data_IF_325516605601
#
_entry.id   IF_325516605601
#
_cell.length_a   1.000
_cell.length_b   1.000
_cell.length_c   1.000
_cell.angle_alpha   90.00
_cell.angle_beta   90.00
_cell.angle_gamma   90.00
#
_symmetry.space_group_name_H-M   'P 1'
#
loop_
_entity.id
_entity.type
_entity.pdbx_description
1 polymer ?
#
# COMPACT_ATOMS: atom_id res chain seq x y z
N UNK A 1 58.49 22.97 -64.73
CA UNK A 1 58.55 23.33 -62.95
C UNK A 1 56.86 23.91 -63.02
N UNK A 2 56.33 22.95 -62.34
CA UNK A 2 55.52 23.71 -60.78
C UNK A 2 53.84 23.68 -61.54
N UNK A 3 52.50 22.86 -61.88
CA UNK A 3 52.36 22.60 -60.09
C UNK A 3 51.25 21.21 -59.61
N UNK A 4 50.99 21.02 -58.25
CA UNK A 4 50.26 20.30 -58.15
C UNK A 4 48.48 20.00 -57.87
N UNK A 5 48.24 19.12 -58.19
CA UNK A 5 46.60 18.99 -57.01
C UNK A 5 45.57 19.62 -57.18
N UNK A 6 44.46 18.95 -57.65
CA UNK A 6 43.31 18.30 -56.17
C UNK A 6 42.13 17.68 -57.15
N UNK A 7 41.95 15.83 -56.26
CA UNK A 7 41.45 15.24 -56.22
C UNK A 7 40.05 15.51 -55.57
N UNK A 8 39.03 15.61 -55.77
CA UNK A 8 37.88 15.98 -54.74
C UNK A 8 37.22 14.67 -54.92
N UNK A 9 37.80 14.17 -53.81
CA UNK A 9 37.15 12.54 -53.06
C UNK A 9 35.78 13.30 -52.62
N UNK A 10 34.56 12.90 -52.87
CA UNK A 10 33.35 12.93 -52.27
C UNK A 10 32.97 11.77 -51.46
N UNK A 11 33.04 11.93 -50.38
CA UNK A 11 32.73 10.80 -49.19
C UNK A 11 31.08 11.00 -49.62
N UNK A 12 30.50 9.86 -49.54
CA UNK A 12 28.92 9.98 -49.32
C UNK A 12 28.70 9.25 -47.74
N UNK A 13 28.50 9.90 -46.86
CA UNK A 13 27.71 9.62 -45.65
C UNK A 13 26.43 8.83 -45.64
N UNK A 14 26.46 8.03 -45.65
CA UNK A 14 25.27 6.85 -45.20
C UNK A 14 24.65 7.10 -44.02
N UNK A 15 23.90 7.73 -44.02
CA UNK A 15 23.03 7.84 -42.56
C UNK A 15 22.41 6.67 -42.14
N UNK A 16 22.63 5.40 -42.07
CA UNK A 16 21.85 4.59 -41.08
C UNK A 16 20.72 5.22 -39.81
N UNK A 17 19.87 5.19 -40.51
CA UNK A 17 18.70 5.90 -39.05
C UNK A 17 18.81 4.96 -38.07
N UNK A 18 19.11 5.60 -37.14
CA UNK A 18 18.96 5.26 -35.58
C UNK A 18 17.65 4.76 -35.39
N UNK A 19 17.42 3.74 -35.25
CA UNK A 19 16.33 2.91 -34.75
C UNK A 19 16.26 4.10 -33.46
N UNK A 20 15.36 4.21 -32.84
CA UNK A 20 14.66 5.04 -31.37
C UNK A 20 14.17 3.47 -31.25
N UNK A 21 14.39 2.88 -30.68
CA UNK A 21 13.92 1.69 -29.51
C UNK A 21 12.62 2.66 -28.62
N UNK A 22 11.48 2.39 -29.69
CA UNK A 22 10.63 3.03 -28.49
C UNK A 22 10.16 1.69 -27.39
N UNK A 23 10.96 2.39 -26.34
CA UNK A 23 10.71 1.84 -25.20
C UNK A 23 9.25 1.67 -25.01
N UNK A 24 8.13 0.81 -25.47
CA UNK A 24 6.93 0.10 -24.97
C UNK A 24 7.30 -0.58 -23.83
N UNK A 25 7.70 0.04 -22.54
CA UNK A 25 7.70 -0.36 -21.68
C UNK A 25 5.52 -0.44 -21.33
N UNK A 26 5.75 -1.82 -21.25
CA UNK A 26 4.15 -2.23 -21.06
C UNK A 26 3.05 -1.39 -20.04
N UNK A 27 1.78 -0.52 -21.16
CA UNK A 27 1.49 0.51 -20.34
C UNK A 27 -0.11 -0.28 -19.51
N UNK A 28 0.82 -0.94 -18.48
CA UNK A 28 -0.35 -1.74 -17.24
C UNK A 28 -0.76 -0.87 -16.83
N UNK A 29 -2.39 -0.79 -16.20
CA UNK A 29 -2.95 0.17 -15.45
C UNK A 29 -1.82 0.83 -14.51
N UNK A 30 -2.14 1.63 -13.55
CA UNK A 30 -1.54 2.42 -12.25
C UNK A 30 -2.34 1.36 -11.50
N UNK A 31 -3.57 1.38 -11.64
CA UNK A 31 -4.26 0.46 -10.18
C UNK A 31 -5.43 -0.80 -10.46
N UNK A 32 -5.16 -1.47 -9.51
CA UNK A 32 -6.40 -2.97 -10.28
C UNK A 32 -6.87 -2.84 -8.83
N UNK A 33 -8.54 -3.06 -9.48
CA UNK A 33 -9.74 -3.68 -8.31
C UNK A 33 -9.32 -5.28 -8.14
N UNK A 34 -9.15 -5.44 -6.72
CA UNK A 34 -10.20 -7.11 -6.88
C UNK A 34 -11.87 -7.52 -7.19
N UNK A 35 -11.44 -8.61 -8.28
CA UNK A 35 -13.03 -8.86 -9.02
C UNK A 35 -12.75 -10.33 -8.66
N UNK A 36 -14.09 -10.85 -8.94
CA UNK A 36 -14.48 -12.17 -9.19
C UNK A 36 -14.18 -13.46 -7.96
N UNK A 37 -14.19 -12.80 -6.85
CA UNK A 37 -14.40 -13.23 -5.80
C UNK A 37 -15.68 -14.04 -5.18
N UNK A 38 -15.84 -15.25 -5.09
CA UNK A 38 -17.27 -16.06 -4.38
C UNK A 38 -17.44 -15.04 -3.32
N UNK A 39 -18.66 -14.99 -2.91
CA UNK A 39 -19.50 -14.58 -1.75
C UNK A 39 -18.93 -15.44 -0.54
N UNK A 40 -18.53 -14.33 0.43
CA UNK A 40 -16.92 -14.60 1.66
C UNK A 40 -16.31 -15.28 1.35
N UNK A 41 -15.88 -15.34 0.30
CA UNK A 41 -13.90 -15.17 0.08
C UNK A 41 -12.81 -14.24 0.04
N UNK A 42 -12.15 -14.02 0.16
CA UNK A 42 -11.13 -13.45 0.16
C UNK A 42 -9.84 -13.68 -1.41
N UNK A 43 -9.32 -13.04 -0.99
CA UNK A 43 -8.09 -12.99 -2.47
C UNK A 43 -7.00 -12.88 -1.32
N UNK A 44 -5.79 -13.99 -1.26
CA UNK A 44 -4.75 -14.11 -0.77
C UNK A 44 -4.25 -13.13 -1.57
N UNK A 45 -3.02 -12.18 -0.57
CA UNK A 45 -1.79 -11.50 -0.95
C UNK A 45 -0.56 -12.58 -0.21
N UNK A 46 0.73 -12.72 -0.94
CA UNK A 46 1.70 -13.56 -0.33
C UNK A 46 3.15 -12.63 -0.46
N UNK A 47 3.39 -13.54 -0.05
CA UNK A 47 5.15 -12.96 0.23
C UNK A 47 5.99 -12.95 -1.26
N UNK A 48 5.15 -14.02 -1.99
CA UNK A 48 6.24 -14.43 -3.22
C UNK A 48 4.76 -14.58 -4.15
N UNK A 49 5.94 -14.64 -5.43
CA UNK A 49 4.16 -14.89 -6.64
C UNK A 49 4.08 -16.85 -6.42
N UNK A 50 3.76 -16.98 -6.01
CA UNK A 50 3.36 -18.61 -5.64
C UNK A 50 2.12 -19.19 -4.95
N UNK A 51 1.02 -20.12 -5.14
CA UNK A 51 0.30 -20.54 -4.33
C UNK A 51 1.02 -21.16 -3.00
N UNK A 52 2.08 -21.61 -2.95
CA UNK A 52 2.66 -21.93 -2.15
C UNK A 52 3.52 -21.04 -1.14
N UNK A 53 3.20 -20.23 -1.45
CA UNK A 53 4.51 -18.88 -0.37
C UNK A 53 3.26 -18.26 1.03
N UNK A 54 3.80 -18.30 1.39
CA UNK A 54 3.10 -17.80 3.07
C UNK A 54 2.06 -16.34 2.84
N UNK A 55 0.93 -16.63 3.31
CA UNK A 55 -0.41 -15.49 3.08
C UNK A 55 0.09 -14.50 4.23
N UNK A 56 0.43 -13.22 3.59
CA UNK A 56 1.00 -11.94 4.22
C UNK A 56 -0.63 -11.40 4.86
N UNK A 57 -1.23 -11.53 3.95
CA UNK A 57 -2.60 -11.18 4.01
C UNK A 57 -3.76 -11.41 3.13
N UNK A 58 -4.68 -11.19 3.80
CA UNK A 58 -6.64 -11.53 3.18
C UNK A 58 -7.26 -9.95 2.43
N UNK A 59 -7.53 -10.12 1.35
CA UNK A 59 -8.04 -8.46 0.90
C UNK A 59 -9.59 -8.64 0.20
N UNK A 60 -10.69 -8.35 0.77
CA UNK A 60 -12.05 -8.25 0.32
C UNK A 60 -12.11 -8.25 -1.90
N UNK A 61 -13.16 -8.51 -1.96
CA UNK A 61 -14.03 -7.64 -3.26
C UNK A 61 -14.20 -6.59 -3.16
N UNK A 62 -13.31 -5.38 -4.47
CA UNK A 62 -13.00 -4.42 -4.55
C UNK A 62 -12.26 -3.57 -4.12
N UNK A 63 -11.46 -4.43 -3.17
CA UNK A 63 -10.24 -3.66 -2.65
C UNK A 63 -9.45 -2.72 -3.95
N UNK A 64 -8.94 -1.82 -3.57
CA UNK A 64 -7.80 -0.89 -4.67
C UNK A 64 -6.64 -1.03 -4.35
N UNK A 65 -5.79 -1.15 -5.34
CA UNK A 65 -4.19 -1.73 -5.31
C UNK A 65 -3.95 -1.04 -6.32
N UNK A 66 -2.05 -0.38 -5.83
CA UNK A 66 -1.13 0.04 -6.77
C UNK A 66 -0.91 -1.20 -7.93
N UNK A 67 -0.70 -1.33 -8.59
CA UNK A 67 0.32 -2.13 -9.45
C UNK A 67 1.55 -1.51 -9.57
N UNK A 68 2.84 -2.42 -9.33
CA UNK A 68 3.87 -2.75 -8.96
C UNK A 68 4.42 -3.13 -9.80
N UNK A 69 4.11 -3.74 -10.65
CA UNK A 69 4.35 -5.21 -11.80
C UNK A 69 3.57 -6.30 -11.58
N UNK A 70 3.79 -7.04 -13.00
CA UNK A 70 2.99 -8.36 -13.11
C UNK A 70 4.09 -9.10 -13.60
N UNK A 71 4.24 -10.70 -13.40
CA UNK A 71 5.09 -11.54 -13.98
C UNK A 71 4.35 -12.48 -13.70
N UNK A 72 5.02 -13.20 -15.51
CA UNK A 72 4.13 -14.48 -16.01
C UNK A 72 2.47 -13.64 -17.01
N UNK A 73 1.94 -14.69 -17.27
CA UNK A 73 0.81 -14.85 -18.58
C UNK A 73 -0.79 -15.12 -17.84
N UNK A 74 -1.72 -14.79 -18.85
CA UNK A 74 -2.82 -15.77 -18.51
C UNK A 74 -3.20 -16.01 -17.27
N UNK A 75 -3.27 -17.30 -16.39
CA UNK A 75 -3.78 -17.96 -15.06
C UNK A 75 -2.73 -17.98 -14.08
N UNK A 76 -1.43 -17.92 -14.85
CA UNK A 76 -0.20 -18.24 -13.85
C UNK A 76 0.34 -16.60 -13.91
N UNK A 77 -0.35 -15.47 -14.19
CA UNK A 77 -0.18 -14.43 -13.74
C UNK A 77 0.16 -13.61 -12.63
N UNK A 78 0.83 -13.47 -11.80
CA UNK A 78 1.34 -12.57 -10.41
C UNK A 78 1.59 -11.07 -10.88
N UNK A 79 0.58 -10.25 -9.76
CA UNK A 79 1.19 -9.00 -9.82
C UNK A 79 1.45 -8.62 -8.16
N UNK A 80 3.07 -8.13 -8.42
CA UNK A 80 3.05 -7.23 -7.07
C UNK A 80 2.16 -5.88 -6.98
N UNK A 81 1.53 -6.42 -5.78
CA UNK A 81 0.75 -4.81 -5.69
C UNK A 81 1.11 -3.91 -4.36
N UNK A 82 0.03 -3.14 -3.99
CA UNK A 82 0.53 -2.24 -2.79
C UNK A 82 -0.67 -1.86 -2.48
N UNK A 83 -0.93 -1.49 -1.33
CA UNK A 83 -2.09 -0.44 -0.90
C UNK A 83 -2.05 1.26 -1.80
N UNK A 84 -2.90 1.67 -1.48
CA UNK A 84 -2.44 2.90 -2.63
C UNK A 84 -1.59 3.85 -1.16
N UNK A 85 -1.70 3.53 -0.47
CA UNK A 85 -0.70 4.10 0.94
C UNK A 85 0.80 3.14 0.78
N UNK A 86 0.84 2.33 0.31
CA UNK A 86 2.33 1.45 0.42
C UNK A 86 2.10 0.88 1.53
N UNK A 87 1.28 1.00 3.01
CA UNK A 87 1.92 0.31 4.17
C UNK A 87 1.03 -0.52 4.63
N UNK A 88 -0.56 -0.58 4.02
CA UNK A 88 -1.64 -1.47 4.95
C UNK A 88 -1.45 -3.26 3.65
N UNK A 89 -0.90 -2.32 2.86
CA UNK A 89 -1.12 -3.82 1.78
C UNK A 89 0.70 -4.13 1.18
N UNK A 90 1.51 -5.18 0.86
CA UNK A 90 2.07 -5.28 -0.29
C UNK A 90 2.23 -6.27 -0.07
N UNK A 91 2.78 -7.18 -1.86
CA UNK A 91 3.03 -8.50 -1.84
C UNK A 91 2.64 -9.01 -3.18
N UNK A 92 2.25 -9.99 -3.27
CA UNK A 92 1.39 -10.82 -4.83
C UNK A 92 0.95 -11.37 -4.47
N UNK A 93 -0.20 -10.91 -5.60
CA UNK A 93 -1.60 -11.85 -5.89
C UNK A 93 -1.79 -12.19 -7.54
N UNK A 94 -2.61 -13.32 -6.92
CA UNK A 94 -2.75 -13.80 -8.46
C UNK A 94 -3.70 -12.89 -9.87
N UNK A 95 -3.05 -12.58 -10.60
CA UNK A 95 -3.67 -11.97 -11.31
C UNK A 95 -5.09 -12.19 -12.14
N UNK A 96 -5.45 -13.46 -11.94
CA UNK A 96 -6.56 -13.71 -12.41
C UNK A 96 -8.10 -13.32 -11.20
N UNK A 97 -7.53 -12.79 -10.40
CA UNK A 97 -8.46 -12.03 -9.77
C UNK A 97 -8.34 -10.47 -9.82
N UNK A 98 -7.67 -9.99 -10.74
CA UNK A 98 -7.72 -8.41 -11.11
C UNK A 98 -8.53 -7.68 -11.85
N UNK A 99 -8.98 -6.70 -11.68
CA UNK A 99 -9.81 -6.40 -13.03
C UNK A 99 -8.64 -4.65 -13.39
N UNK A 100 -8.83 -3.81 -14.27
CA UNK A 100 -8.13 -2.80 -14.67
C UNK A 100 -8.93 -1.70 -13.61
N UNK A 101 -8.75 -0.58 -12.85
CA UNK A 101 -9.44 0.25 -11.85
C UNK A 101 -8.75 1.62 -11.88
N UNK A 102 -9.64 2.50 -11.65
CA UNK A 102 -8.80 3.58 -11.36
C UNK A 102 -8.68 3.87 -10.33
N UNK A 103 -7.73 4.90 -9.71
CA UNK A 103 -7.21 5.10 -8.47
C UNK A 103 -8.55 4.67 -7.28
N UNK A 104 -8.35 4.44 -6.03
CA UNK A 104 -9.94 4.59 -5.20
C UNK A 104 -10.08 5.97 -5.10
N UNK A 105 -11.79 5.89 -5.57
CA UNK A 105 -12.42 7.11 -5.05
C UNK A 105 -11.56 7.63 -3.62
N UNK A 106 -11.31 8.94 -3.78
CA UNK A 106 -10.69 9.55 -3.08
C UNK A 106 -11.42 8.98 -1.61
N UNK A 107 -10.63 8.51 -1.03
CA UNK A 107 -11.35 7.78 0.67
C UNK A 107 -11.51 9.27 1.26
N UNK A 108 -13.05 9.46 2.16
CA UNK A 108 -12.96 10.55 2.74
C UNK A 108 -12.04 11.63 2.96
N UNK A 109 -12.48 12.78 2.68
CA UNK A 109 -11.83 14.28 2.46
C UNK A 109 -10.46 14.13 3.35
N UNK A 110 -9.31 14.21 2.34
CA UNK A 110 -8.15 14.36 3.06
C UNK A 110 -7.89 15.95 3.96
N UNK A 111 -7.57 15.38 5.15
CA UNK A 111 -7.53 16.73 5.88
C UNK A 111 -6.06 17.50 5.07
N UNK A 112 -6.94 18.60 5.09
CA UNK A 112 -5.78 19.61 4.53
C UNK A 112 -4.13 19.94 4.71
N UNK A 113 -3.56 19.43 4.08
CA UNK A 113 -2.46 19.49 4.10
C UNK A 113 -1.35 18.70 4.43
N UNK A 114 -2.07 17.03 4.90
CA UNK A 114 -1.23 15.51 4.95
C UNK A 114 -2.25 14.78 4.21
N UNK A 115 -1.14 14.03 4.38
CA UNK A 115 -1.84 12.29 3.54
C UNK A 115 -2.97 11.41 4.12
N UNK A 116 -3.71 12.23 4.68
CA UNK A 116 -4.27 11.38 6.17
C UNK A 116 -5.90 11.50 5.76
N UNK A 117 -6.73 10.98 6.12
CA UNK A 117 -8.54 10.82 5.97
C UNK A 117 -8.36 11.40 7.39
N UNK A 118 -7.99 11.47 8.47
CA UNK A 118 -8.79 11.88 9.44
C UNK A 118 -7.50 12.46 10.48
N UNK A 119 -7.57 13.07 11.09
CA UNK A 119 -6.01 13.42 12.26
C UNK A 119 -7.30 13.54 13.68
N UNK A 120 -6.11 13.35 14.94
CA UNK A 120 -6.77 13.82 15.84
C UNK A 120 -5.65 13.12 16.62
N UNK A 121 -6.33 13.31 18.11
CA UNK A 121 -5.42 12.77 19.27
C UNK A 121 -6.79 11.47 20.17
N UNK A 122 -5.72 10.58 20.50
CA UNK A 122 -6.37 9.54 21.03
C UNK A 122 -5.73 9.55 22.63
N UNK A 123 -6.38 8.59 23.60
CA UNK A 123 -6.03 8.22 25.13
C UNK A 123 -4.93 7.28 24.28
N UNK A 124 -3.75 7.47 25.28
CA UNK A 124 -2.87 6.36 25.33
C UNK A 124 -1.82 6.55 26.40
N UNK A 125 -1.48 5.04 26.74
CA UNK A 125 -0.06 5.06 27.93
C UNK A 125 1.03 4.01 27.30
N UNK A 126 2.03 4.82 27.33
CA UNK A 126 3.10 4.22 27.12
C UNK A 126 4.50 3.89 28.20
N UNK A 127 4.82 2.86 28.26
CA UNK A 127 5.65 2.88 29.59
C UNK A 127 7.12 3.68 29.53
N UNK A 128 7.30 3.92 28.13
CA UNK A 128 8.62 4.80 27.82
C UNK A 128 8.35 6.19 28.46
N UNK A 129 7.38 6.66 28.20
CA UNK A 129 6.48 8.07 28.01
C UNK A 129 5.49 8.33 29.21
N UNK A 130 5.49 8.36 30.36
CA UNK A 130 4.38 7.95 31.03
C UNK A 130 3.78 9.43 31.58
N UNK A 131 4.11 10.31 30.87
CA UNK A 131 3.37 11.76 30.98
C UNK A 131 2.51 11.77 29.72
N UNK A 132 2.94 10.93 29.11
CA UNK A 132 2.37 10.72 27.12
C UNK A 132 0.64 9.98 27.78
N UNK A 133 -0.10 11.25 28.00
CA UNK A 133 -1.83 10.28 28.01
C UNK A 133 -2.46 10.93 26.87
N UNK A 134 -2.38 11.41 26.24
CA UNK A 134 -2.57 11.95 24.42
C UNK A 134 -2.20 11.55 23.78
N UNK A 135 -1.85 10.59 22.44
CA UNK A 135 -1.03 10.32 21.41
C UNK A 135 -1.76 10.98 20.20
N UNK A 136 -0.89 11.66 19.26
CA UNK A 136 -1.74 12.28 18.19
C UNK A 136 -1.76 11.13 16.99
N UNK A 137 -2.75 11.45 15.95
CA UNK A 137 -2.57 10.71 14.88
C UNK A 137 -2.79 10.70 14.09
N UNK A 138 -2.92 10.22 12.72
CA UNK A 138 -3.11 10.39 11.16
C UNK A 138 -3.68 8.74 10.96
N UNK A 139 -5.09 9.54 10.16
CA UNK A 139 -5.11 8.13 9.70
C UNK A 139 -5.82 7.60 8.09
N UNK A 140 -5.21 6.84 7.36
CA UNK A 140 -5.40 6.19 5.80
C UNK A 140 -6.29 5.32 6.42
N UNK A 141 -7.40 5.79 5.37
CA UNK A 141 -8.54 4.60 5.12
C UNK A 141 -8.52 3.98 3.81
N UNK A 142 -7.89 2.71 3.44
CA UNK A 142 -7.87 2.33 1.90
C UNK A 142 -8.85 1.94 1.52
N UNK A 143 -10.09 1.16 2.65
CA UNK A 143 -11.69 1.47 2.03
C UNK A 143 -12.11 0.66 3.13
N UNK A 144 -13.66 0.12 3.11
CA UNK A 144 -14.22 0.01 4.19
C UNK A 144 -13.84 -1.01 5.02
N UNK A 145 -12.84 -1.43 4.80
CA UNK A 145 -12.83 -3.00 6.07
C UNK A 145 -11.10 -2.62 6.51
N UNK A 146 -10.21 -1.69 5.77
CA UNK A 146 -9.05 -1.72 5.66
C UNK A 146 -8.55 -0.37 6.40
N UNK A 147 -7.99 -0.14 6.74
CA UNK A 147 -7.63 1.70 7.83
C UNK A 147 -6.27 1.12 8.42
N UNK A 148 -5.04 2.29 8.40
CA UNK A 148 -3.45 2.77 8.91
C UNK A 148 -3.99 3.54 10.13
N UNK A 149 -3.58 3.34 11.32
CA UNK A 149 -3.51 4.53 12.38
C UNK A 149 -2.58 4.99 12.08
N UNK A 150 -1.62 5.90 12.19
CA UNK A 150 -0.34 6.34 12.20
C UNK A 150 -0.23 7.28 13.41
N UNK A 151 0.18 6.95 14.66
CA UNK A 151 -0.06 7.27 16.04
C UNK A 151 1.74 7.63 16.26
N UNK A 152 1.98 9.46 16.32
CA UNK A 152 3.53 9.86 16.77
C UNK A 152 3.07 9.87 18.16
N UNK A 153 4.41 9.11 18.10
CA UNK A 153 5.37 8.85 19.61
C UNK A 153 5.98 10.15 20.46
N UNK A 154 6.11 10.10 21.21
CA UNK A 154 6.82 11.55 22.35
C UNK A 154 8.46 11.60 22.00
N UNK A 155 8.98 10.25 21.47
CA UNK A 155 10.21 10.17 20.85
C UNK A 155 10.37 11.05 19.39
N UNK A 156 9.27 11.08 18.65
CA UNK A 156 8.94 11.07 17.14
C UNK A 156 8.90 10.23 16.08
N UNK A 157 9.02 8.90 17.05
CA UNK A 157 8.60 7.84 16.17
C UNK A 157 7.16 7.91 15.93
N UNK A 158 7.33 6.76 14.56
CA UNK A 158 5.84 6.51 14.49
C UNK A 158 5.07 4.69 14.52
N UNK A 159 4.28 4.90 15.65
CA UNK A 159 3.39 3.58 15.78
C UNK A 159 2.45 3.04 14.62
N UNK A 160 2.30 2.23 13.98
CA UNK A 160 1.74 1.96 12.59
C UNK A 160 0.61 0.82 13.44
N UNK A 161 -0.80 0.97 13.68
CA UNK A 161 -1.70 -0.17 13.81
C UNK A 161 -2.53 -0.13 12.69
N UNK A 162 -2.49 -1.61 12.19
CA UNK A 162 -3.66 -1.94 10.87
C UNK A 162 -4.82 -2.13 11.50
N UNK A 163 -6.10 -1.87 11.17
CA UNK A 163 -7.36 -2.37 11.10
C UNK A 163 -7.99 -2.59 10.13
N UNK A 164 -8.12 -4.40 9.97
CA UNK A 164 -9.21 -4.88 9.32
C UNK A 164 -10.55 -5.66 9.54
N UNK A 165 -11.36 -5.47 9.02
CA UNK A 165 -12.56 -5.63 9.29
C UNK A 165 -13.03 -5.39 10.55
N UNK A 166 -12.60 -4.12 11.12
CA UNK A 166 -12.89 -4.12 12.11
C UNK A 166 -12.38 -3.76 13.65
N UNK A 167 -10.95 -4.84 13.26
CA UNK A 167 -9.96 -5.53 13.97
C UNK A 167 -8.80 -5.21 14.20
N UNK A 168 -7.83 -4.49 14.86
CA UNK A 168 -6.32 -4.74 14.74
C UNK A 168 -5.47 -5.81 14.81
N UNK A 169 -5.24 -6.10 13.52
CA UNK A 169 -4.26 -6.71 13.21
C UNK A 169 -2.66 -6.69 13.96
N UNK A 170 -1.96 -7.28 14.64
CA UNK A 170 -0.75 -7.69 15.30
C UNK A 170 0.26 -7.61 14.30
N UNK A 171 1.66 -6.71 14.18
CA UNK A 171 2.73 -6.94 13.15
C UNK A 171 3.03 -8.20 13.31
N UNK A 172 4.12 -8.77 12.62
CA UNK A 172 4.90 -10.15 12.87
C UNK A 172 6.25 -9.71 13.90
N UNK A 173 6.26 -10.67 14.72
CA UNK A 173 6.95 -9.85 15.93
C UNK A 173 6.31 -9.45 16.60
N UNK A 174 5.29 -8.92 16.97
CA UNK A 174 4.82 -7.73 17.77
C UNK A 174 3.62 -8.71 18.84
N UNK A 175 3.49 -8.78 19.89
CA UNK A 175 2.15 -9.40 20.55
C UNK A 175 1.22 -8.03 20.86
N UNK A 176 0.08 -8.50 20.71
CA UNK A 176 -1.21 -7.44 20.45
C UNK A 176 -2.15 -7.98 20.91
N UNK A 177 -3.44 -7.93 21.94
CA UNK A 177 -4.47 -7.90 22.29
C UNK A 177 -5.40 -6.30 22.19
N UNK A 178 -6.03 -6.94 22.51
CA UNK A 178 -7.74 -5.98 21.99
C UNK A 178 -8.69 -6.31 23.12
N UNK A 179 -9.41 -5.48 23.40
CA UNK A 179 -10.58 -5.61 24.21
C UNK A 179 -11.75 -4.47 23.26
N UNK A 180 -12.81 -4.34 23.33
CA UNK A 180 -13.68 -3.53 22.79
C UNK A 180 -14.87 -3.11 23.46
N UNK A 181 -15.51 -2.34 24.16
CA UNK A 181 -16.32 -1.66 24.85
C UNK A 181 -17.29 -0.75 24.23
N UNK A 182 -18.39 -1.05 23.62
CA UNK A 182 -19.40 -0.05 22.98
C UNK A 182 -18.58 0.21 21.14
N UNK A 183 -18.07 1.28 21.05
CA UNK A 183 -17.59 1.80 20.20
C UNK A 183 -16.31 2.51 20.57
N UNK A 184 -15.53 1.90 21.66
CA UNK A 184 -14.16 1.98 22.11
C UNK A 184 -13.54 0.90 22.00
N UNK A 185 -12.60 0.44 21.12
CA UNK A 185 -11.24 -0.86 21.37
C UNK A 185 -9.67 0.13 21.96
N UNK A 186 -9.79 -0.83 22.81
CA UNK A 186 -8.34 -0.70 23.84
C UNK A 186 -7.56 -1.39 23.09
N UNK A 187 -6.45 -1.46 22.36
CA UNK A 187 -5.35 -2.22 21.69
C UNK A 187 -4.02 -1.93 23.05
N UNK A 188 -3.61 -3.14 23.52
CA UNK A 188 -2.63 -3.33 24.20
C UNK A 188 -1.28 -4.12 23.13
N UNK A 189 -0.01 -3.46 23.21
CA UNK A 189 0.81 -4.03 22.86
C UNK A 189 1.90 -4.67 23.43
N UNK A 190 2.57 -5.87 23.03
CA UNK A 190 3.82 -6.00 23.99
C UNK A 190 3.28 -6.14 25.55
N UNK A 191 2.76 -6.81 25.75
CA UNK A 191 2.42 -6.89 27.29
C UNK A 191 1.77 -5.71 27.88
N UNK A 192 1.64 -4.63 27.24
CA UNK A 192 1.21 -3.54 28.05
C UNK A 192 2.38 -2.16 27.83
N UNK A 193 3.41 -2.27 27.22
CA UNK A 193 4.71 -1.35 27.14
C UNK A 193 4.15 -0.05 26.18
N UNK A 194 2.50 -0.06 25.51
CA UNK A 194 1.86 0.90 24.87
C UNK A 194 0.54 0.20 24.82
N UNK A 195 -0.74 1.22 25.21
CA UNK A 195 -2.04 0.53 25.29
C UNK A 195 -2.36 2.35 24.25
N UNK A 196 -3.79 1.92 23.81
CA UNK A 196 -4.23 2.84 23.17
C UNK A 196 -5.92 2.52 22.89
N UNK A 197 -6.31 3.88 23.06
CA UNK A 197 -8.06 3.74 23.49
C UNK A 197 -8.34 4.60 21.92
N UNK A 198 -9.20 3.67 20.69
CA UNK A 198 -9.48 4.47 19.81
C UNK A 198 -10.90 4.35 19.54
N UNK A 199 -11.95 5.29 18.79
CA UNK A 199 -13.19 5.35 18.45
C UNK A 199 -13.21 4.56 17.37
N UNK A 200 -14.30 3.90 17.16
CA UNK A 200 -14.91 3.16 15.77
C UNK A 200 -14.83 3.97 14.82
N UNK A 201 -15.66 5.13 14.73
CA UNK A 201 -15.52 5.76 13.89
C UNK A 201 -13.52 6.76 13.33
N UNK A 202 -12.91 6.36 13.86
CA UNK A 202 -11.44 6.35 13.62
C UNK A 202 -10.94 6.04 12.67
N UNK A 203 -11.06 4.34 12.66
CA UNK A 203 -10.93 3.55 11.40
C UNK A 203 -11.85 3.25 10.24
N UNK A 204 -13.10 3.06 10.95
CA UNK A 204 -14.81 2.91 10.04
C UNK A 204 -14.88 4.10 9.24
N UNK A 205 -14.86 5.10 9.65
CA UNK A 205 -15.08 6.51 8.96
C UNK A 205 -16.27 7.44 9.93
N UNK A 206 -16.94 7.73 8.63
CA UNK A 206 -18.46 8.19 9.20
C UNK A 206 -20.00 7.67 8.53
#
# INVERSE_FOLDING_TARGET
>A
MMTRLAIISAILVSMAGIALAQDDAASGPDFWAVAGLKEGSSLNVRSEPSTSAPVSVRISQGTILRNLGCEGTGKSRWCQVASPDGLAISGWVSGAYLVESSPPPAADALVAGTPYNATGTMPCSLARHHDATQCPFGVIRVNATLASIFITLPDGDERLLVFRSGQPVAPPGTTMTFNKVEDMITVIVDGGAETYTIADVVFLGD
#
